data_IF_647549407176
#
_entry.id   IF_647549407176
#
_cell.length_a   1.000
_cell.length_b   1.000
_cell.length_c   1.000
_cell.angle_alpha   90.00
_cell.angle_beta   90.00
_cell.angle_gamma   90.00
#
_symmetry.space_group_name_H-M   'P 1'
#
loop_
_entity.id
_entity.type
_entity.pdbx_description
1 polymer ?
#
# COMPACT_ATOMS: atom_id res chain seq x y z
N UNK A 1 64.71 -69.48 -33.69
CA UNK A 1 64.60 -68.53 -33.31
C UNK A 1 63.49 -67.62 -33.53
N UNK A 2 62.59 -67.79 -32.26
CA UNK A 2 61.22 -66.48 -32.76
C UNK A 2 61.68 -65.45 -31.64
N UNK A 3 61.19 -64.61 -32.20
CA UNK A 3 61.25 -63.00 -31.29
C UNK A 3 59.76 -62.80 -30.52
N UNK A 4 59.42 -63.18 -29.72
CA UNK A 4 58.18 -63.11 -29.11
C UNK A 4 57.71 -61.10 -28.79
N UNK A 5 57.23 -60.46 -29.54
CA UNK A 5 56.85 -59.26 -29.72
C UNK A 5 55.45 -58.89 -28.28
N UNK A 6 55.76 -58.18 -27.30
CA UNK A 6 55.03 -57.98 -26.32
C UNK A 6 54.62 -56.24 -26.52
N UNK A 7 52.71 -56.51 -26.91
CA UNK A 7 52.06 -55.37 -26.88
C UNK A 7 51.58 -54.76 -25.59
N UNK A 8 52.45 -53.98 -24.84
CA UNK A 8 51.12 -53.18 -24.12
C UNK A 8 50.63 -52.84 -23.73
N UNK A 9 49.41 -52.84 -23.65
CA UNK A 9 47.91 -52.03 -23.89
C UNK A 9 47.66 -51.01 -22.75
N UNK A 10 47.98 -49.58 -23.43
CA UNK A 10 47.62 -48.48 -22.49
C UNK A 10 46.37 -48.18 -22.19
N UNK A 11 45.67 -48.40 -21.16
CA UNK A 11 44.34 -47.90 -20.91
C UNK A 11 43.90 -46.79 -20.37
N UNK A 12 43.74 -45.96 -21.26
CA UNK A 12 43.08 -44.01 -21.58
C UNK A 12 41.97 -44.56 -20.22
N UNK A 13 42.11 -43.59 -18.84
CA UNK A 13 40.89 -43.36 -18.14
C UNK A 13 40.93 -42.12 -18.76
N UNK A 14 39.69 -41.55 -19.33
CA UNK A 14 39.07 -40.40 -19.17
C UNK A 14 38.25 -40.31 -18.03
N UNK A 15 38.99 -39.62 -17.16
CA UNK A 15 37.89 -39.19 -16.21
C UNK A 15 36.79 -37.64 -16.30
N UNK A 16 35.78 -37.91 -16.38
CA UNK A 16 34.75 -36.86 -16.80
C UNK A 16 34.44 -36.51 -15.58
N UNK A 17 34.68 -34.94 -15.68
CA UNK A 17 34.71 -33.90 -14.64
C UNK A 17 33.06 -33.72 -14.78
N UNK A 18 31.84 -33.72 -13.98
CA UNK A 18 30.78 -33.69 -14.04
C UNK A 18 30.35 -31.93 -12.99
N UNK A 19 30.89 -31.01 -13.53
CA UNK A 19 30.39 -29.69 -13.12
C UNK A 19 28.60 -29.77 -13.19
N UNK A 20 28.28 -29.86 -11.81
CA UNK A 20 27.26 -29.54 -11.16
C UNK A 20 26.67 -28.22 -11.29
N UNK A 21 26.46 -27.56 -12.23
CA UNK A 21 25.61 -26.36 -12.14
C UNK A 21 24.73 -25.94 -11.07
N UNK A 22 24.94 -25.77 -9.73
CA UNK A 22 23.89 -25.19 -8.94
C UNK A 22 22.75 -23.90 -9.48
N UNK A 23 22.04 -24.11 -10.06
CA UNK A 23 21.22 -22.99 -10.16
C UNK A 23 20.80 -22.26 -8.91
N UNK A 24 21.20 -21.09 -8.74
CA UNK A 24 20.09 -20.53 -8.08
C UNK A 24 19.07 -19.92 -8.07
N UNK A 25 18.03 -21.29 -7.75
CA UNK A 25 16.69 -20.35 -7.62
C UNK A 25 16.16 -18.91 -6.86
N UNK A 26 16.84 -18.10 -7.23
CA UNK A 26 15.75 -16.79 -7.34
C UNK A 26 14.16 -17.03 -6.92
N UNK A 27 13.85 -17.15 -5.87
CA UNK A 27 12.64 -16.94 -5.43
C UNK A 27 11.91 -15.80 -6.17
N UNK A 28 11.53 -15.68 -7.29
CA UNK A 28 11.01 -14.46 -7.71
C UNK A 28 9.83 -14.12 -6.54
N UNK A 29 10.05 -12.89 -6.34
CA UNK A 29 8.65 -12.06 -5.34
C UNK A 29 7.91 -12.33 -6.43
N UNK A 30 6.30 -12.87 -5.68
CA UNK A 30 5.46 -12.28 -6.80
C UNK A 30 4.80 -10.32 -6.52
N UNK A 31 4.98 -10.12 -8.08
CA UNK A 31 4.03 -9.08 -8.04
C UNK A 31 2.94 -8.99 -8.02
N UNK A 32 2.39 -7.56 -7.09
CA UNK A 32 1.17 -7.14 -6.81
C UNK A 32 0.28 -7.09 -8.19
N UNK A 33 -0.85 -7.53 -7.66
CA UNK A 33 -1.92 -8.26 -8.52
C UNK A 33 -2.05 -6.51 -9.76
N UNK A 34 -2.43 -6.65 -11.05
CA UNK A 34 -3.11 -5.71 -11.57
C UNK A 34 -4.12 -4.97 -10.94
N UNK A 35 -3.96 -3.49 -11.22
CA UNK A 35 -4.93 -2.33 -10.16
C UNK A 35 -6.35 -2.71 -10.91
N UNK A 36 -7.34 -2.83 -10.12
CA UNK A 36 -9.04 -2.51 -10.25
C UNK A 36 -9.23 -1.90 -11.20
N UNK A 37 -9.93 -1.21 -12.56
CA UNK A 37 -10.51 -0.10 -12.85
C UNK A 37 -11.13 1.06 -12.36
N UNK A 38 -10.90 2.22 -13.08
CA UNK A 38 -11.35 3.31 -11.54
C UNK A 38 -13.12 2.50 -11.77
N UNK A 39 -14.06 3.23 -10.73
CA UNK A 39 -15.26 3.30 -10.45
C UNK A 39 -15.19 3.75 -9.00
N UNK A 40 -15.52 5.00 -8.93
CA UNK A 40 -16.20 5.56 -7.74
C UNK A 40 -16.81 6.73 -7.89
N UNK A 41 -17.63 7.13 -7.23
CA UNK A 41 -18.88 8.41 -6.91
C UNK A 41 -18.25 9.74 -7.05
N UNK A 42 -19.08 10.44 -7.53
CA UNK A 42 -18.67 12.32 -7.40
C UNK A 42 -18.14 13.07 -6.56
N UNK A 43 -18.48 12.20 -5.40
CA UNK A 43 -18.15 12.68 -4.10
C UNK A 43 -16.58 12.11 -3.01
N UNK A 44 -16.96 10.79 -3.60
CA UNK A 44 -15.22 10.57 -3.57
C UNK A 44 -14.06 10.49 -4.34
N UNK A 45 -14.78 11.07 -5.70
CA UNK A 45 -13.16 11.28 -6.12
C UNK A 45 -13.14 12.94 -6.42
N UNK A 46 -14.18 13.88 -5.83
CA UNK A 46 -13.88 15.33 -5.47
C UNK A 46 -13.03 15.79 -4.12
N UNK A 47 -13.34 14.59 -3.44
CA UNK A 47 -12.27 15.23 -2.40
C UNK A 47 -11.24 13.98 -2.19
N UNK A 48 -10.85 13.26 -3.01
CA UNK A 48 -9.74 12.19 -2.94
C UNK A 48 -8.76 13.05 -2.49
N UNK A 49 -7.92 12.71 -1.61
CA UNK A 49 -6.50 13.03 -1.30
C UNK A 49 -5.63 13.40 -2.28
N UNK A 50 -4.73 13.97 -2.18
CA UNK A 50 -3.28 14.23 -3.83
C UNK A 50 -2.44 13.97 -2.42
N UNK A 51 -1.87 12.90 -3.03
CA UNK A 51 -0.65 11.88 -1.96
C UNK A 51 0.37 12.44 -2.88
N UNK A 52 1.67 12.13 -1.61
CA UNK A 52 3.02 11.81 -2.23
C UNK A 52 3.33 10.73 -0.69
N UNK A 53 4.83 10.09 -1.49
CA UNK A 53 5.40 8.71 -0.77
C UNK A 53 7.12 9.29 -0.25
N UNK A 54 7.06 9.79 0.79
CA UNK A 54 8.74 10.21 1.17
C UNK A 54 9.56 8.99 1.12
N UNK A 55 10.62 9.41 0.83
CA UNK A 55 11.85 7.97 -0.12
C UNK A 55 11.85 7.22 0.81
N UNK A 56 11.70 6.70 2.26
CA UNK A 56 11.77 5.73 2.85
C UNK A 56 10.78 4.83 2.94
N UNK A 57 9.35 5.02 2.72
CA UNK A 57 8.34 4.45 2.65
C UNK A 57 8.21 3.62 1.01
N UNK A 58 7.25 2.51 1.06
CA UNK A 58 7.03 1.49 -0.23
C UNK A 58 5.75 2.10 -0.77
N UNK A 59 5.64 2.23 -2.23
CA UNK A 59 4.43 2.90 -3.00
C UNK A 59 3.42 1.47 -2.91
N UNK A 60 2.29 2.14 -2.88
CA UNK A 60 1.33 1.77 -2.62
C UNK A 60 0.74 1.09 -3.70
N UNK A 61 0.30 -0.10 -3.27
CA UNK A 61 -0.55 -1.15 -4.88
C UNK A 61 -1.67 -2.07 -4.59
N UNK A 62 -2.12 -2.65 -5.58
CA UNK A 62 -3.78 -2.88 -5.36
C UNK A 62 -3.39 -3.96 -4.54
N UNK A 63 -4.71 -3.75 -3.58
CA UNK A 63 -4.70 -5.16 -2.29
C UNK A 63 -5.18 -6.48 -2.42
N UNK A 64 -5.86 -6.21 -4.05
CA UNK A 64 -6.78 -7.17 -5.10
C UNK A 64 -6.75 -6.89 -6.86
N UNK A 65 -6.32 -7.70 -7.18
CA UNK A 65 -6.51 -7.89 -8.80
C UNK A 65 -8.08 -8.08 -9.07
N UNK A 66 -8.50 -7.55 -10.11
CA UNK A 66 -9.80 -7.65 -11.25
C UNK A 66 -10.65 -9.12 -11.12
N UNK A 67 -9.41 -10.04 -10.78
CA UNK A 67 -9.84 -11.81 -10.88
C UNK A 67 -10.20 -12.03 -9.40
N UNK A 68 -9.75 -11.08 -8.77
CA UNK A 68 -9.82 -11.61 -6.72
C UNK A 68 -8.75 -12.45 -6.75
N UNK A 69 -7.29 -12.20 -7.22
CA UNK A 69 -6.24 -12.29 -6.46
C UNK A 69 -5.60 -11.68 -5.37
N UNK A 70 -5.61 -11.72 -4.78
CA UNK A 70 -5.12 -10.76 -3.49
C UNK A 70 -3.50 -10.64 -3.14
N UNK A 71 -3.06 -9.69 -3.13
CA UNK A 71 -1.33 -9.10 -2.83
C UNK A 71 -0.74 -10.00 -1.98
N UNK A 72 0.15 -10.80 -1.93
CA UNK A 72 0.69 -11.67 -1.25
C UNK A 72 1.56 -10.75 -0.12
N UNK A 73 2.22 -9.28 -0.57
CA UNK A 73 2.48 -8.88 0.46
C UNK A 73 4.25 -9.06 0.28
N UNK A 74 5.05 -8.53 0.88
CA UNK A 74 6.18 -8.57 1.11
C UNK A 74 7.05 -8.72 2.78
N UNK A 75 7.93 -9.15 2.71
CA UNK A 75 8.39 -9.84 3.88
C UNK A 75 9.05 -8.45 4.34
N UNK A 76 9.54 -8.34 5.31
CA UNK A 76 10.00 -7.25 6.10
C UNK A 76 11.45 -7.34 6.57
N UNK A 77 12.00 -7.27 5.16
CA UNK A 77 13.84 -7.80 5.11
C UNK A 77 14.50 -6.98 3.88
N UNK A 78 15.66 -7.11 4.43
CA UNK A 78 16.19 -5.51 3.49
C UNK A 78 16.04 -4.51 3.39
N UNK A 79 16.00 -3.75 2.47
CA UNK A 79 15.83 -1.94 2.98
C UNK A 79 14.12 -2.00 3.27
N UNK A 80 14.31 -0.78 3.63
CA UNK A 80 12.99 -0.70 4.05
C UNK A 80 12.16 0.13 2.92
N UNK A 81 12.61 0.51 2.26
CA UNK A 81 11.52 0.90 0.37
C UNK A 81 12.20 -0.74 -0.59
N UNK A 82 12.76 -1.21 -0.18
CA UNK A 82 12.96 -2.92 -1.05
C UNK A 82 11.93 -3.52 -1.63
N UNK A 83 12.39 -3.37 -3.31
CA UNK A 83 11.20 -4.32 -3.72
C UNK A 83 9.95 -3.74 -3.61
N UNK A 84 9.52 -2.23 -3.10
CA UNK A 84 8.59 -1.87 -3.20
C UNK A 84 8.05 -0.32 -3.74
N UNK A 85 9.34 0.16 -4.14
CA UNK A 85 9.36 1.84 -4.59
C UNK A 85 9.86 1.95 -6.35
N UNK A 86 9.48 0.97 -6.81
CA UNK A 86 9.69 0.85 -8.56
C UNK A 86 8.47 1.64 -8.71
N UNK A 87 9.26 2.73 -10.30
CA UNK A 87 8.00 3.23 -11.07
C UNK A 87 6.48 2.40 -11.33
N UNK A 88 6.79 1.57 -11.70
CA UNK A 88 6.03 0.62 -12.00
C UNK A 88 4.90 0.31 -10.82
N UNK A 89 5.26 -0.25 -9.40
CA UNK A 89 4.50 0.05 -8.46
C UNK A 89 3.76 1.48 -8.06
N UNK A 90 3.96 2.26 -8.48
CA UNK A 90 3.58 4.14 -8.68
C UNK A 90 2.33 3.90 -9.79
N UNK A 91 2.80 3.36 -10.82
CA UNK A 91 1.71 3.53 -12.16
C UNK A 91 0.67 2.08 -11.29
N UNK A 92 1.02 1.48 -11.01
CA UNK A 92 0.48 -0.12 -11.05
C UNK A 92 -0.80 0.21 -8.94
N UNK A 93 -1.89 1.17 -9.19
CA UNK A 93 -2.09 1.45 -8.04
C UNK A 93 -3.40 1.46 -7.60
N UNK A 94 -4.17 1.32 -6.77
CA UNK A 94 -5.11 1.66 -6.36
C UNK A 94 -5.70 2.63 -4.89
N UNK A 95 -6.37 3.39 -4.82
CA UNK A 95 -6.92 3.91 -3.98
C UNK A 95 -8.47 3.76 -3.65
N UNK A 96 -8.77 3.44 -2.17
CA UNK A 96 -10.02 2.36 -1.77
C UNK A 96 -10.64 3.22 -1.15
N UNK A 97 -12.46 4.04 -1.41
CA UNK A 97 -13.16 4.78 -0.70
C UNK A 97 -14.42 4.23 -0.24
N UNK A 98 -14.74 4.53 0.84
CA UNK A 98 -16.43 4.37 1.08
C UNK A 98 -16.50 5.51 2.16
N UNK A 99 -17.79 6.39 1.78
CA UNK A 99 -18.08 7.45 2.51
C UNK A 99 -19.96 6.83 3.74
N UNK A 100 -20.24 7.66 4.57
CA UNK A 100 -21.13 8.11 5.24
C UNK A 100 -21.67 9.10 5.19
N UNK A 101 -22.66 9.34 5.30
CA UNK A 101 -23.41 10.62 5.29
C UNK A 101 -24.62 10.78 6.81
N UNK A 102 -24.28 11.88 7.69
CA UNK A 102 -25.54 12.16 8.10
C UNK A 102 -25.83 13.23 9.26
N UNK A 103 -26.96 13.64 9.61
CA UNK A 103 -26.59 14.90 10.73
C UNK A 103 -26.06 15.93 10.03
N UNK A 104 -26.14 16.52 8.78
CA UNK A 104 -25.12 17.58 7.56
C UNK A 104 -24.02 17.68 7.25
N UNK A 105 -23.37 16.22 7.67
CA UNK A 105 -21.60 15.96 7.67
C UNK A 105 -21.62 14.38 6.84
N UNK A 106 -20.79 14.54 6.39
CA UNK A 106 -20.21 13.41 5.41
C UNK A 106 -18.44 13.14 5.91
N UNK A 107 -18.66 11.87 5.88
CA UNK A 107 -16.94 11.09 6.31
C UNK A 107 -16.70 10.39 4.91
N UNK A 108 -15.28 10.71 4.45
CA UNK A 108 -15.25 10.17 3.56
C UNK A 108 -14.17 9.34 3.60
N UNK A 109 -13.49 7.99 3.86
CA UNK A 109 -13.03 7.20 4.29
C UNK A 109 -11.85 6.69 3.06
N UNK A 110 -10.93 7.08 2.90
CA UNK A 110 -9.65 6.62 1.39
C UNK A 110 -8.69 5.38 2.59
N UNK A 111 -8.52 4.28 1.28
CA UNK A 111 -7.69 3.84 2.19
C UNK A 111 -6.68 3.37 1.35
N UNK A 112 -5.31 3.53 1.31
CA UNK A 112 -4.44 3.03 0.70
C UNK A 112 -3.57 1.45 1.13
N UNK A 113 -3.07 0.55 -0.07
CA UNK A 113 -2.46 -0.73 0.34
C UNK A 113 -1.24 -0.89 0.20
N UNK A 114 -0.31 -1.24 1.02
CA UNK A 114 1.10 -1.01 1.10
C UNK A 114 1.38 -2.83 1.12
N UNK A 115 2.59 -3.31 0.53
CA UNK A 115 2.93 -4.45 0.56
C UNK A 115 3.69 -4.84 1.88
N UNK A 116 4.42 -4.51 2.45
CA UNK A 116 4.57 -3.80 3.66
C UNK A 116 4.72 -2.59 4.48
N UNK A 117 5.24 -2.79 5.35
CA UNK A 117 5.58 -1.60 6.61
C UNK A 117 6.51 -1.98 7.19
N UNK A 118 8.07 -1.11 7.38
CA UNK A 118 9.25 -1.88 7.61
C UNK A 118 9.88 -0.68 8.20
N UNK A 119 10.01 -0.90 9.88
CA UNK A 119 10.84 -0.11 10.49
C UNK A 119 12.19 0.31 10.57
N UNK A 120 13.04 -0.91 10.67
CA UNK A 120 14.61 -0.92 10.61
C UNK A 120 14.77 -1.50 9.39
N UNK A 121 15.70 -1.22 8.81
CA UNK A 121 16.02 -2.47 7.84
C UNK A 121 17.07 -3.63 8.00
N UNK A 122 16.50 -4.81 6.85
CA UNK A 122 17.72 -5.94 7.29
C UNK A 122 17.04 -6.91 8.01
N UNK A 123 16.64 -6.38 9.60
CA UNK A 123 16.23 -7.41 10.57
C UNK A 123 14.56 -8.32 10.54
N UNK A 124 13.95 -7.36 10.21
CA UNK A 124 12.47 -7.76 10.68
C UNK A 124 11.31 -7.82 11.41
N UNK A 125 12.32 -7.03 12.32
CA UNK A 125 11.71 -6.09 13.81
C UNK A 125 11.23 -4.73 13.31
N UNK A 126 10.15 -4.70 14.11
CA UNK A 126 9.40 -3.10 14.10
C UNK A 126 8.81 -3.26 12.81
N UNK A 127 8.00 -4.19 12.05
CA UNK A 127 7.10 -3.94 10.72
C UNK A 127 6.74 -5.25 10.99
N UNK A 128 5.56 -5.22 9.62
CA UNK A 128 4.72 -6.42 9.20
C UNK A 128 4.48 -6.45 7.21
N UNK A 129 4.52 -7.57 7.42
CA UNK A 129 3.48 -7.78 6.20
C UNK A 129 2.29 -7.51 6.03
N UNK A 130 2.24 -6.90 4.86
CA UNK A 130 0.92 -5.77 4.67
C UNK A 130 0.44 -4.91 5.38
N UNK A 131 0.70 -3.61 5.10
CA UNK A 131 0.16 -2.08 5.65
C UNK A 131 -1.44 -1.42 5.41
N UNK A 132 -2.22 -1.05 5.77
CA UNK A 132 -3.09 -0.35 5.25
C UNK A 132 -3.23 1.00 6.38
N UNK A 133 -3.34 2.48 5.50
CA UNK A 133 -3.22 3.49 6.11
C UNK A 133 -4.57 4.31 5.56
N UNK A 134 -5.20 5.14 5.91
CA UNK A 134 -6.14 5.42 6.11
C UNK A 134 -6.41 7.46 6.43
N UNK A 135 -7.23 8.06 5.48
CA UNK A 135 -7.36 9.46 5.84
C UNK A 135 -8.71 9.54 5.44
N UNK A 136 -9.62 9.98 6.32
CA UNK A 136 -10.60 10.55 6.22
C UNK A 136 -11.05 11.85 6.36
N UNK A 137 -11.95 12.37 5.11
CA UNK A 137 -11.77 13.35 4.78
C UNK A 137 -13.83 14.24 5.03
N UNK A 138 -13.75 15.05 6.53
CA UNK A 138 -15.12 15.41 6.67
C UNK A 138 -15.27 16.53 6.15
N UNK A 139 -16.78 16.42 5.13
CA UNK A 139 -17.95 17.24 4.40
C UNK A 139 -18.75 17.77 5.25
N UNK A 140 -18.89 18.90 5.01
CA UNK A 140 -20.01 19.93 5.25
C UNK A 140 -20.36 20.80 4.37
N UNK A 141 -21.74 21.06 3.88
CA UNK A 141 -21.95 21.90 2.99
C UNK A 141 -21.54 22.12 1.90
N UNK A 142 -20.96 20.91 0.95
CA UNK A 142 -19.78 20.49 0.03
C UNK A 142 -18.47 21.07 0.02
N UNK A 143 -18.12 21.56 1.58
CA UNK A 143 -16.50 22.07 2.16
C UNK A 143 -16.06 20.57 2.32
N UNK A 144 -14.74 20.44 2.46
CA UNK A 144 -14.27 19.70 3.36
C UNK A 144 -13.53 20.52 4.23
N UNK A 145 -13.86 20.19 5.90
CA UNK A 145 -13.37 20.89 6.42
C UNK A 145 -12.48 20.85 7.30
N UNK A 146 -12.22 18.92 8.08
CA UNK A 146 -11.12 18.82 8.46
C UNK A 146 -10.67 17.66 7.91
N UNK A 147 -9.76 16.85 8.05
CA UNK A 147 -8.74 16.02 7.73
C UNK A 147 -7.92 15.10 8.72
N UNK A 148 -8.71 13.50 8.84
CA UNK A 148 -8.02 12.59 9.78
C UNK A 148 -7.11 12.00 8.80
N UNK A 149 -6.00 11.82 9.21
CA UNK A 149 -4.74 10.65 8.88
C UNK A 149 -4.74 9.73 10.11
N UNK A 150 -4.56 8.74 9.16
CA UNK A 150 -4.33 7.33 10.33
C UNK A 150 -2.93 7.32 10.70
N UNK A 151 -2.51 7.04 12.08
CA UNK A 151 -1.28 6.90 12.61
C UNK A 151 -1.30 5.78 13.40
N UNK A 152 -0.56 4.79 13.27
CA UNK A 152 -0.17 3.63 14.40
C UNK A 152 -1.37 3.35 14.80
N UNK A 153 -2.80 3.27 14.84
CA UNK A 153 -4.29 2.07 14.83
C UNK A 153 -4.96 3.62 15.27
N UNK A 154 -4.69 4.37 15.16
CA UNK A 154 -5.54 5.85 15.54
C UNK A 154 -5.27 7.10 14.72
N UNK A 155 -5.73 7.79 14.94
CA UNK A 155 -6.06 9.07 13.60
C UNK A 155 -5.86 10.16 14.83
N UNK A 156 -4.69 10.92 13.89
CA UNK A 156 -4.49 12.80 14.06
C UNK A 156 -5.69 13.09 13.35
N UNK A 157 -6.28 14.70 13.69
CA UNK A 157 -7.20 15.48 13.22
C UNK A 157 -6.50 16.58 13.11
N UNK A 158 -6.85 17.24 11.87
CA UNK A 158 -6.47 18.18 11.88
C UNK A 158 -7.98 19.61 11.03
N UNK A 159 -7.87 20.88 11.56
CA UNK A 159 -8.81 21.69 10.61
C UNK A 159 -7.99 21.97 9.00
N UNK A 160 -8.99 22.28 8.57
CA UNK A 160 -9.29 23.11 7.19
C UNK A 160 -7.44 23.67 7.21
N UNK A 161 -7.51 24.55 7.63
CA UNK A 161 -6.44 25.67 7.58
C UNK A 161 -5.49 24.50 8.09
N UNK A 162 -4.93 24.02 8.46
CA UNK A 162 -3.59 23.22 8.49
C UNK A 162 -3.37 22.21 7.39
N UNK A 163 -4.05 22.70 6.58
CA UNK A 163 -4.16 21.30 5.12
C UNK A 163 -3.21 22.12 4.14
N UNK A 164 -2.41 21.89 3.65
CA UNK A 164 -2.36 22.29 2.12
C UNK A 164 -3.01 21.18 1.07
N UNK A 165 -3.41 22.27 0.10
CA UNK A 165 -4.42 21.64 -0.91
C UNK A 165 -3.76 21.97 -2.19
N UNK A 166 -4.47 20.93 -3.20
CA UNK A 166 -4.55 21.31 -4.43
C UNK A 166 -6.35 21.16 -5.17
N UNK A 167 -7.10 22.24 -5.04
CA UNK A 167 -8.31 22.12 -5.03
C UNK A 167 -9.21 22.08 -4.12
N UNK A 168 -10.05 20.82 -4.33
CA UNK A 168 -10.69 20.33 -3.07
C UNK A 168 -9.77 19.13 -2.49
N UNK A 169 -8.29 18.63 -2.91
CA UNK A 169 -8.15 17.45 -2.44
C UNK A 169 -6.79 18.07 -1.22
N UNK A 170 -7.16 17.30 -0.51
CA UNK A 170 -6.16 17.18 1.14
C UNK A 170 -4.67 16.36 0.41
N UNK A 171 -3.55 17.09 0.51
CA UNK A 171 -2.20 17.01 0.16
C UNK A 171 -1.74 16.29 1.21
N UNK A 172 -1.29 15.14 0.89
CA UNK A 172 -1.02 13.69 2.81
C UNK A 172 0.15 13.40 2.13
N UNK A 173 0.64 12.68 2.92
CA UNK A 173 2.08 12.67 2.64
C UNK A 173 2.43 10.70 3.57
N UNK A 174 2.61 10.11 2.76
CA UNK A 174 2.80 8.40 3.93
C UNK A 174 4.44 8.77 4.14
N UNK A 175 4.71 8.87 5.14
CA UNK A 175 5.99 8.65 5.81
C UNK A 175 6.44 7.69 6.94
N UNK A 176 7.62 7.83 7.45
CA UNK A 176 8.13 7.15 8.14
C UNK A 176 8.15 8.06 9.54
N UNK A 177 7.10 7.59 10.27
CA UNK A 177 7.23 7.75 12.01
C UNK A 177 8.41 7.90 13.09
N UNK A 178 9.54 8.83 12.44
CA UNK A 178 11.02 8.68 13.46
C UNK A 178 11.25 7.22 13.54
N UNK A 179 11.43 6.13 14.74
CA UNK A 179 12.16 5.30 14.03
C UNK A 179 10.84 3.76 14.55
N UNK A 180 9.45 4.68 14.35
CA UNK A 180 8.41 3.67 13.99
C UNK A 180 8.04 3.25 12.32
N UNK A 181 6.97 2.72 12.20
CA UNK A 181 6.17 2.53 11.33
C UNK A 181 5.79 3.41 10.34
N UNK A 182 5.33 3.45 9.11
CA UNK A 182 4.96 4.59 8.14
C UNK A 182 3.24 5.21 8.74
N UNK A 183 3.30 6.02 8.58
CA UNK A 183 1.96 6.49 8.93
C UNK A 183 1.56 7.64 7.90
N UNK A 184 0.62 8.09 7.72
CA UNK A 184 -0.03 9.29 7.06
C UNK A 184 0.01 10.73 7.79
N UNK A 185 0.80 11.70 7.32
CA UNK A 185 0.74 13.19 7.93
C UNK A 185 -0.12 14.15 7.19
N UNK A 186 -0.05 15.28 7.38
CA UNK A 186 -0.65 16.87 6.35
C UNK A 186 0.95 16.81 5.79
N UNK A 187 0.56 17.32 4.44
CA UNK A 187 2.00 18.01 3.68
C UNK A 187 2.44 19.40 3.96
N UNK A 188 3.65 19.76 4.10
CA UNK A 188 4.15 20.68 4.91
C UNK A 188 4.96 21.33 3.65
N UNK A 189 5.75 22.22 3.77
CA UNK A 189 6.52 23.24 2.32
C UNK A 189 7.61 22.57 2.05
N UNK A 190 7.88 21.07 2.79
CA UNK A 190 9.47 20.70 2.28
C UNK A 190 8.86 19.75 1.84
N UNK A 191 7.47 19.19 1.42
CA UNK A 191 7.07 18.53 0.57
C UNK A 191 6.73 18.79 -1.12
N UNK A 192 7.57 19.87 -0.96
CA UNK A 192 7.29 20.55 -2.41
C UNK A 192 8.82 21.18 -3.15
N UNK A 193 9.05 20.15 -4.46
CA UNK A 193 8.43 18.99 -5.22
C UNK A 193 8.29 17.44 -4.27
N UNK A 194 7.27 17.06 -4.65
CA UNK A 194 6.84 15.69 -3.98
C UNK A 194 8.00 14.47 -4.30
N UNK A 195 8.43 13.65 -3.22
CA UNK A 195 9.75 12.64 -3.30
C UNK A 195 9.42 11.85 -4.37
N UNK A 196 8.16 11.17 -4.55
CA UNK A 196 7.93 10.31 -5.08
C UNK A 196 8.87 10.44 -6.78
N UNK A 197 8.93 9.10 -7.70
CA UNK A 197 9.28 9.29 -8.48
C UNK A 197 9.15 10.21 -10.05
N UNK A 198 8.33 10.63 -9.87
CA UNK A 198 7.44 11.51 -10.96
C UNK A 198 7.08 13.01 -10.20
N UNK A 199 7.62 13.70 -9.06
CA UNK A 199 8.18 14.40 -8.35
C UNK A 199 6.51 15.24 -8.42
N UNK A 200 5.35 14.88 -8.50
CA UNK A 200 4.14 15.16 -8.81
C UNK A 200 3.08 14.72 -7.56
N UNK A 201 1.90 15.68 -7.11
CA UNK A 201 1.12 14.61 -6.62
C UNK A 201 0.47 13.65 -6.92
N UNK A 202 -0.21 12.60 -6.34
CA UNK A 202 -0.51 11.61 -6.93
C UNK A 202 -1.85 11.39 -6.29
N UNK A 203 -2.31 10.77 -7.60
CA UNK A 203 -4.09 10.39 -7.19
C UNK A 203 -4.35 9.02 -7.66
N UNK A 204 -3.90 7.84 -6.86
CA UNK A 204 -4.49 6.43 -7.25
C UNK A 204 -5.74 6.67 -7.93
N UNK A 205 -6.22 5.13 -8.67
CA UNK A 205 -7.25 4.93 -9.68
C UNK A 205 -7.79 4.16 -8.53
N UNK A 206 -9.42 5.44 -7.88
CA UNK A 206 -10.16 5.27 -7.01
C UNK A 206 -11.35 4.14 -7.52
N UNK A 207 -11.77 3.33 -6.29
CA UNK A 207 -12.50 2.15 -6.22
C UNK A 207 -13.17 2.12 -5.15
N UNK A 208 -14.52 3.06 -5.56
CA UNK A 208 -15.48 3.21 -3.85
C UNK A 208 -15.95 2.32 -3.56
N UNK A 209 -16.38 1.91 -2.12
CA UNK A 209 -17.34 0.93 -1.47
C UNK A 209 -18.13 -0.23 -2.55
N UNK A 210 -18.89 0.77 -3.87
CA UNK A 210 -19.90 0.15 -4.64
C UNK A 210 -19.13 -0.25 -5.56
N UNK A 211 -18.26 0.60 -6.26
CA UNK A 211 -17.47 0.20 -7.39
C UNK A 211 -16.76 -1.25 -8.21
N UNK A 212 -16.57 -2.14 -7.01
CA UNK A 212 -15.95 -3.12 -7.46
C UNK A 212 -16.77 -4.40 -8.30
N UNK A 213 -15.64 -5.03 -9.08
CA UNK A 213 -16.18 -6.30 -10.11
C UNK A 213 -17.28 -6.78 -9.07
N UNK A 214 -17.55 -8.00 -9.90
CA UNK A 214 -18.66 -8.82 -9.18
C UNK A 214 -18.02 -9.90 -7.98
N UNK A 215 -17.83 -9.69 -6.90
CA UNK A 215 -17.30 -10.90 -5.92
C UNK A 215 -15.94 -10.11 -5.93
N UNK A 216 -15.41 -9.54 -6.03
CA UNK A 216 -13.94 -9.09 -5.57
C UNK A 216 -14.00 -8.04 -4.41
N UNK A 217 -14.98 -7.56 -4.39
CA UNK A 217 -15.29 -6.69 -2.78
C UNK A 217 -15.15 -7.93 -1.91
N UNK A 218 -15.86 -8.82 -1.70
CA UNK A 218 -16.33 -10.11 -0.83
C UNK A 218 -15.19 -10.88 -0.62
N UNK A 219 -14.48 -10.75 -1.46
CA UNK A 219 -12.78 -11.37 -1.54
C UNK A 219 -12.08 -10.90 -0.49
N UNK A 220 -11.96 -9.27 -1.09
CA UNK A 220 -10.92 -8.42 0.00
C UNK A 220 -11.37 -8.35 1.09
N UNK A 221 -12.75 -8.26 1.69
CA UNK A 221 -13.26 -8.23 2.79
C UNK A 221 -12.82 -9.67 3.77
N UNK A 222 -12.97 -10.48 3.35
CA UNK A 222 -12.33 -12.08 3.44
C UNK A 222 -11.06 -12.01 3.90
N UNK A 223 -9.93 -11.61 3.03
CA UNK A 223 -8.46 -11.15 3.34
C UNK A 223 -7.99 -11.20 4.24
N UNK A 224 -7.18 -12.09 4.96
CA UNK A 224 -6.50 -11.77 6.19
C UNK A 224 -4.92 -10.89 5.85
N UNK A 225 -4.93 -10.07 5.99
CA UNK A 225 -3.94 -8.65 6.30
C UNK A 225 -3.13 -8.91 7.07
N UNK A 226 -3.01 -9.96 8.05
CA UNK A 226 -2.11 -10.11 9.29
C UNK A 226 -2.46 -8.93 10.51
N UNK A 227 -1.63 -8.00 10.97
CA UNK A 227 -1.93 -6.87 11.48
C UNK A 227 -2.55 -5.89 10.76
N UNK A 228 -2.42 -5.82 9.43
CA UNK A 228 -2.97 -4.77 9.02
C UNK A 228 -4.43 -4.58 8.64
N UNK A 229 -5.02 -3.57 8.83
CA UNK A 229 -6.38 -3.16 9.24
C UNK A 229 -7.05 -2.33 7.91
N UNK A 230 -7.88 -3.24 7.57
CA UNK A 230 -8.78 -2.93 6.16
C UNK A 230 -10.19 -2.35 6.86
N UNK A 231 -9.64 -0.81 7.30
CA UNK A 231 -10.89 0.09 7.50
C UNK A 231 -12.07 0.19 6.76
N UNK A 232 -12.18 -0.17 5.68
CA UNK A 232 -13.74 0.33 5.07
C UNK A 232 -14.55 -1.00 4.73
N UNK A 233 -14.00 -2.06 5.29
CA UNK A 233 -14.70 -3.69 5.95
C UNK A 233 -16.03 -2.77 6.64
N UNK A 234 -17.29 -3.90 6.72
CA UNK A 234 -18.56 -3.57 7.44
C UNK A 234 -17.97 -3.28 9.27
N UNK A 235 -16.88 -4.51 9.66
CA UNK A 235 -16.65 -4.55 10.76
C UNK A 235 -15.55 -3.18 11.40
N UNK A 236 -15.10 -2.67 10.52
CA UNK A 236 -14.18 -1.74 11.30
C UNK A 236 -14.86 -0.52 10.56
N UNK A 237 -15.49 0.02 9.91
CA UNK A 237 -15.67 1.16 9.17
C UNK A 237 -16.33 1.98 10.00
N UNK A 238 -17.50 1.84 10.53
CA UNK A 238 -17.60 2.70 11.99
C UNK A 238 -16.76 2.91 13.54
N UNK A 239 -15.77 1.80 13.25
CA UNK A 239 -14.96 2.37 14.41
C UNK A 239 -13.52 3.02 14.10
N UNK A 240 -13.33 2.95 12.62
CA UNK A 240 -12.75 3.69 12.25
C UNK A 240 -13.07 5.16 12.00
N UNK A 241 -14.85 5.55 11.42
CA UNK A 241 -15.06 6.89 11.99
C UNK A 241 -15.04 7.32 13.20
N UNK A 242 -15.57 6.39 13.76
CA UNK A 242 -15.26 6.83 15.51
C UNK A 242 -13.98 7.74 16.16
N UNK A 243 -13.07 6.32 15.88
CA UNK A 243 -11.99 7.39 16.12
C UNK A 243 -10.96 8.90 15.43
N UNK A 244 -11.34 8.64 14.15
CA UNK A 244 -10.79 9.59 13.03
C UNK A 244 -12.41 10.95 13.12
N UNK A 245 -13.20 11.10 14.22
CA UNK A 245 -14.25 11.81 13.92
C UNK A 245 -13.80 13.01 15.36
N UNK A 246 -13.75 14.34 14.26
CA UNK A 246 -13.25 16.02 15.16
C UNK A 246 -14.51 15.84 16.02
N UNK A 247 -13.99 16.57 17.23
CA UNK A 247 -14.75 17.02 18.92
C UNK A 247 -15.50 17.57 17.91
N UNK A 248 -17.03 17.47 18.67
CA UNK A 248 -17.81 18.46 18.61
C UNK A 248 -18.88 18.68 17.42
N UNK A 249 -18.42 17.85 16.10
CA UNK A 249 -19.19 17.78 15.03
C UNK A 249 -20.50 16.57 15.42
N UNK A 250 -21.94 16.96 14.90
CA UNK A 250 -22.88 15.99 15.29
C UNK A 250 -23.01 14.69 14.27
N UNK A 251 -21.92 14.42 13.56
CA UNK A 251 -21.81 13.10 13.02
C UNK A 251 -22.05 11.72 13.84
N UNK A 252 -23.30 10.67 13.54
CA UNK A 252 -22.91 9.40 14.22
C UNK A 252 -22.79 8.37 13.67
N UNK A 253 -21.05 7.69 14.03
CA UNK A 253 -19.97 6.45 13.11
C UNK A 253 -21.29 5.37 12.92
N UNK A 254 -22.59 5.17 14.05
CA UNK A 254 -23.11 4.40 14.34
C UNK A 254 -24.36 4.58 13.99
N UNK A 255 -25.40 5.82 13.24
CA UNK A 255 -26.23 5.68 12.04
C UNK A 255 -26.04 4.76 10.96
#
# INVERSE_FOLDING_TARGET
MKSGARFRRVSLVVAGALTLVIGSASSALAAPPPALPANADGMEQTFQPAFDYDTDGCYPTPAIGPDGTISPGLNTTGAVNGSCRDAGDLDNTNGYARYKCNNGWCAIIYGLYFEKDQAVAGTGLGGHRHDWEHVVVWVQNNEARYVSTSAHGNFDIYNRDQIRWDGTHPKVVYHKDGLSTHCFRPANSNDEPPENHYHGWRYPTLVGWNGYPAGVRDKLVQANFGSAVFGLKDGNFNAHLAKAKPAGIPFDPNA
#
